data_IF_781575404132
#
_entry.id   IF_781575404132
#
_cell.length_a   1.000
_cell.length_b   1.000
_cell.length_c   1.000
_cell.angle_alpha   90.00
_cell.angle_beta   90.00
_cell.angle_gamma   90.00
#
_symmetry.space_group_name_H-M   'P 1'
#
loop_
_entity.id
_entity.type
_entity.pdbx_description
1 polymer ?
#
# COMPACT_ATOMS: atom_id res chain seq x y z
N UNK A 1 6.61 18.34 37.51
CA UNK A 1 6.64 17.99 36.46
C UNK A 1 6.52 18.72 35.29
N UNK A 2 7.43 19.41 33.96
CA UNK A 2 7.16 19.87 33.16
C UNK A 2 7.15 19.20 31.95
N UNK A 3 6.03 19.03 31.54
CA UNK A 3 5.36 18.65 29.87
C UNK A 3 6.24 19.73 28.98
N UNK A 4 7.41 19.06 28.58
CA UNK A 4 8.28 19.62 27.80
C UNK A 4 7.68 19.60 26.13
N UNK A 5 6.16 20.53 25.82
CA UNK A 5 5.58 20.50 24.68
C UNK A 5 6.95 20.84 23.38
N UNK A 6 6.84 19.64 23.09
CA UNK A 6 7.59 19.47 21.22
C UNK A 6 7.42 20.36 20.38
N UNK A 7 7.20 21.41 20.05
CA UNK A 7 7.24 22.35 18.98
C UNK A 7 7.06 22.05 17.60
N UNK A 8 6.24 21.99 17.08
CA UNK A 8 6.20 21.30 15.02
C UNK A 8 7.59 22.17 14.71
N UNK A 9 7.84 23.16 14.93
CA UNK A 9 9.22 23.85 14.79
C UNK A 9 10.08 23.14 15.00
N UNK A 10 10.32 22.92 15.80
CA UNK A 10 11.89 22.18 16.85
C UNK A 10 11.89 21.03 15.80
N UNK A 11 10.53 20.06 15.71
CA UNK A 11 11.08 18.58 15.23
C UNK A 11 11.03 19.03 13.46
N UNK A 12 10.64 20.22 13.21
CA UNK A 12 10.81 20.23 11.62
C UNK A 12 12.37 20.48 11.59
N UNK A 13 13.06 21.68 12.93
CA UNK A 13 14.63 21.80 12.36
C UNK A 13 15.30 20.61 12.80
N UNK A 14 15.15 20.05 13.71
CA UNK A 14 15.91 18.86 13.78
C UNK A 14 15.55 17.56 12.48
N UNK A 15 14.62 17.68 11.74
CA UNK A 15 14.47 16.83 10.80
C UNK A 15 15.02 17.49 9.43
N UNK A 16 15.04 18.34 9.21
CA UNK A 16 16.07 19.12 7.73
C UNK A 16 17.74 18.79 8.44
N UNK A 17 17.78 19.28 9.48
CA UNK A 17 19.28 19.07 10.09
C UNK A 17 19.64 17.61 10.19
N UNK A 18 18.84 16.76 10.16
CA UNK A 18 19.58 14.80 10.19
C UNK A 18 19.29 14.83 8.79
N UNK A 19 18.00 15.26 7.31
CA UNK A 19 18.53 15.12 6.42
C UNK A 19 19.54 15.79 5.33
N UNK A 20 20.09 17.08 5.71
CA UNK A 20 20.87 17.77 5.13
C UNK A 20 22.15 17.26 5.48
N UNK A 21 22.33 16.62 6.61
CA UNK A 21 23.78 15.73 6.63
C UNK A 21 24.06 14.15 5.28
N UNK A 22 22.86 13.69 5.37
CA UNK A 22 22.85 12.81 4.35
C UNK A 22 22.99 13.37 2.71
N UNK A 23 22.84 14.59 2.73
CA UNK A 23 22.93 14.83 0.58
C UNK A 23 24.00 16.10 0.36
N UNK A 24 25.01 16.04 1.68
CA UNK A 24 26.40 16.65 1.43
C UNK A 24 27.18 15.52 1.29
N UNK A 25 26.96 14.43 1.39
CA UNK A 25 28.22 13.16 0.65
C UNK A 25 27.74 12.93 -0.81
N UNK A 26 26.97 13.36 -1.47
CA UNK A 26 26.58 12.98 -2.87
C UNK A 26 26.85 14.37 -3.35
N UNK A 27 27.86 15.35 -2.77
CA UNK A 27 28.75 16.37 -3.63
C UNK A 27 29.37 15.69 -4.59
N UNK A 28 29.18 14.82 -5.70
CA UNK A 28 30.23 14.22 -6.87
C UNK A 28 29.39 15.08 -7.98
N UNK A 29 30.61 16.07 -8.47
CA UNK A 29 30.65 16.81 -10.01
C UNK A 29 29.89 16.61 -10.75
N UNK A 30 29.27 17.59 -11.53
CA UNK A 30 28.81 17.38 -12.96
C UNK A 30 28.17 18.75 -13.67
N UNK A 31 29.05 19.63 -13.48
CA UNK A 31 29.10 20.69 -14.39
C UNK A 31 28.39 20.15 -15.91
N UNK A 32 27.57 20.89 -16.64
CA UNK A 32 27.09 20.98 -18.44
C UNK A 32 25.97 21.29 -18.67
N UNK A 33 26.06 22.83 -19.20
CA UNK A 33 25.12 23.36 -20.10
C UNK A 33 24.93 22.41 -21.33
N UNK A 34 23.60 22.08 -21.93
CA UNK A 34 23.64 22.50 -23.37
C UNK A 34 22.04 22.37 -23.59
N UNK A 35 22.02 22.85 -24.65
CA UNK A 35 20.50 23.44 -24.71
C UNK A 35 19.43 22.35 -25.63
N UNK A 36 18.18 22.29 -25.57
CA UNK A 36 17.43 21.70 -26.62
C UNK A 36 17.73 20.53 -27.95
N UNK A 37 17.11 19.71 -27.41
CA UNK A 37 16.51 18.82 -29.01
C UNK A 37 15.38 18.06 -28.58
N UNK A 38 14.35 17.70 -28.75
CA UNK A 38 13.14 16.61 -28.98
C UNK A 38 13.73 15.27 -29.38
N UNK A 39 14.64 14.68 -29.17
CA UNK A 39 14.88 13.23 -29.89
C UNK A 39 13.68 12.46 -30.12
N UNK A 40 13.43 11.98 -30.89
CA UNK A 40 12.56 11.22 -31.27
C UNK A 40 12.63 9.64 -30.09
N UNK A 41 11.70 8.90 -29.14
CA UNK A 41 12.17 8.43 -28.60
C UNK A 41 11.92 7.19 -29.37
N UNK A 42 13.23 6.34 -30.05
CA UNK A 42 13.21 5.55 -30.33
C UNK A 42 12.62 4.08 -29.67
N UNK A 43 11.24 3.18 -30.00
CA UNK A 43 11.04 2.25 -29.48
C UNK A 43 11.64 0.99 -29.42
N UNK A 44 12.34 1.18 -27.90
CA UNK A 44 13.04 -0.52 -27.61
C UNK A 44 12.21 -0.62 -27.85
N UNK A 45 12.21 -2.62 -28.28
CA UNK A 45 11.59 -3.70 -28.16
C UNK A 45 11.78 -4.14 -26.90
N UNK A 46 10.31 -4.77 -26.26
CA UNK A 46 10.17 -5.07 -24.67
C UNK A 46 11.58 -6.49 -24.67
N UNK A 47 11.87 -6.01 -23.85
CA UNK A 47 12.82 -6.62 -23.17
C UNK A 47 12.43 -8.06 -22.95
N UNK A 48 13.69 -9.22 -22.96
CA UNK A 48 13.32 -10.51 -22.77
C UNK A 48 12.60 -10.67 -21.52
N UNK A 49 11.14 -11.34 -21.37
CA UNK A 49 10.37 -11.01 -20.59
C UNK A 49 10.72 -11.63 -18.98
N UNK A 50 10.66 -11.02 -17.84
CA UNK A 50 11.05 -11.17 -16.86
C UNK A 50 10.86 -12.85 -16.17
N UNK A 51 11.29 -13.43 -14.99
CA UNK A 51 10.69 -14.69 -14.89
C UNK A 51 9.54 -14.39 -14.65
N UNK A 52 8.20 -15.48 -15.31
CA UNK A 52 6.80 -15.77 -15.18
C UNK A 52 7.10 -16.15 -13.56
N UNK A 53 6.28 -15.36 -12.39
CA UNK A 53 5.93 -16.42 -11.39
C UNK A 53 4.59 -17.03 -11.49
N UNK A 54 4.63 -17.63 -10.95
CA UNK A 54 3.12 -18.81 -11.01
C UNK A 54 2.26 -17.99 -9.82
N UNK A 55 1.31 -17.79 -10.53
CA UNK A 55 -0.07 -16.89 -10.03
C UNK A 55 -0.39 -17.87 -7.73
N UNK A 56 -0.41 -16.53 -7.30
CA UNK A 56 -0.51 -17.30 -5.84
C UNK A 56 -1.91 -17.35 -5.72
N UNK A 57 -2.37 -17.89 -4.46
CA UNK A 57 -3.92 -17.40 -4.18
C UNK A 57 -4.72 -16.58 -3.66
N UNK A 58 -3.89 -15.10 -3.34
CA UNK A 58 -3.88 -13.84 -3.71
C UNK A 58 -4.39 -13.08 -4.97
N UNK A 59 -3.73 -13.69 -5.87
CA UNK A 59 -4.35 -13.51 -7.50
C UNK A 59 -5.38 -13.61 -8.06
N UNK A 60 -5.86 -15.00 -7.84
CA UNK A 60 -6.81 -15.57 -8.25
C UNK A 60 -8.20 -14.81 -7.39
N UNK A 61 -8.17 -14.33 -5.99
CA UNK A 61 -8.81 -13.44 -5.67
C UNK A 61 -8.90 -12.08 -5.78
N UNK A 62 -7.59 -11.69 -5.97
CA UNK A 62 -8.15 -10.41 -7.05
C UNK A 62 -8.71 -10.10 -8.02
N UNK A 63 -8.73 -11.43 -9.13
CA UNK A 63 -9.15 -11.48 -10.24
C UNK A 63 -10.35 -11.53 -10.36
N UNK A 64 -10.77 -12.08 -8.98
CA UNK A 64 -12.70 -12.35 -8.43
C UNK A 64 -13.02 -11.73 -8.13
N UNK A 65 -12.13 -10.39 -7.48
CA UNK A 65 -12.40 -9.46 -6.87
C UNK A 65 -12.85 -8.11 -8.15
N UNK A 66 -11.63 -8.03 -8.85
CA UNK A 66 -12.21 -7.29 -10.25
C UNK A 66 -13.24 -7.54 -10.94
N UNK A 67 -13.47 -8.85 -11.07
CA UNK A 67 -14.54 -9.48 -12.16
C UNK A 67 -15.78 -9.01 -11.18
N UNK A 68 -15.65 -9.27 -10.06
CA UNK A 68 -17.11 -8.43 -9.27
C UNK A 68 -17.78 -7.42 -9.17
N UNK A 69 -16.66 -6.81 -8.86
CA UNK A 69 -16.44 -5.05 -8.82
C UNK A 69 -15.56 -4.54 -10.21
N UNK A 70 -16.24 -4.56 -11.44
CA UNK A 70 -15.38 -3.67 -12.33
C UNK A 70 -15.02 -2.24 -12.29
N UNK A 71 -13.60 -1.73 -12.08
CA UNK A 71 -13.56 -0.24 -12.05
C UNK A 71 -12.43 0.21 -12.95
N UNK A 72 -12.59 1.16 -13.64
CA UNK A 72 -12.01 1.50 -14.60
C UNK A 72 -11.06 2.92 -13.86
N UNK A 73 -10.88 2.93 -12.74
CA UNK A 73 -10.48 4.30 -11.72
C UNK A 73 -9.85 3.90 -10.67
N UNK A 74 -8.94 2.74 -10.65
CA UNK A 74 -7.92 1.66 -9.83
C UNK A 74 -6.93 2.11 -10.41
N UNK A 75 -6.07 2.83 -9.66
CA UNK A 75 -4.21 3.02 -10.26
C UNK A 75 -3.43 1.81 -9.51
N UNK A 76 -2.79 1.53 -9.94
CA UNK A 76 -1.91 0.45 -9.88
C UNK A 76 -1.60 0.79 -8.47
N UNK A 77 -1.53 1.89 -7.54
CA UNK A 77 -1.19 1.72 -6.11
C UNK A 77 -1.97 1.38 -5.49
N UNK A 78 -3.82 1.69 -5.92
CA UNK A 78 -4.73 1.22 -5.29
C UNK A 78 -5.40 -0.06 -5.34
N UNK A 79 -4.56 -0.75 -6.48
CA UNK A 79 -4.69 -2.39 -6.70
C UNK A 79 -3.46 -3.39 -5.52
N UNK A 80 -2.47 -2.61 -5.78
CA UNK A 80 -1.09 -2.86 -5.03
C UNK A 80 -1.66 -3.00 -3.41
N UNK A 81 -2.54 -2.40 -2.89
CA UNK A 81 -3.14 -1.67 -2.02
C UNK A 81 -4.17 -2.63 -1.08
N UNK A 82 -5.41 -3.17 -2.20
CA UNK A 82 -5.80 -4.06 -2.39
C UNK A 82 -5.38 -5.19 -2.51
N UNK A 83 -4.38 -5.69 -2.98
CA UNK A 83 -3.61 -6.95 -2.70
C UNK A 83 -2.75 -7.48 -1.47
N UNK A 84 -2.43 -6.24 -0.95
CA UNK A 84 -1.86 -6.32 0.57
C UNK A 84 -2.84 -6.39 1.48
N UNK A 85 -4.32 -5.85 1.24
CA UNK A 85 -5.31 -6.04 2.13
C UNK A 85 -6.04 -7.47 2.06
N UNK A 86 -5.77 -7.94 0.91
CA UNK A 86 -6.75 -9.48 0.63
C UNK A 86 -5.56 -10.19 1.25
N UNK A 87 -4.24 -9.86 1.47
CA UNK A 87 -2.89 -11.13 2.22
C UNK A 87 -3.04 -11.27 3.67
N UNK A 88 -3.49 -9.31 4.00
CA UNK A 88 -3.55 -9.72 5.84
C UNK A 88 -4.60 -10.17 6.19
N UNK A 89 -5.90 -10.42 5.52
CA UNK A 89 -7.27 -10.54 5.87
C UNK A 89 -7.17 -12.13 6.06
N UNK A 90 -6.78 -12.37 4.43
CA UNK A 90 -6.53 -14.26 4.68
C UNK A 90 -5.91 -14.84 5.93
N UNK A 91 -4.26 -13.85 6.60
CA UNK A 91 -3.81 -14.14 7.11
C UNK A 91 -4.60 -14.28 8.39
N UNK A 92 -5.42 -13.06 8.62
CA UNK A 92 -6.64 -12.45 9.91
C UNK A 92 -7.37 -14.01 10.09
N UNK A 93 -8.35 -14.56 8.46
CA UNK A 93 -9.44 -15.36 8.88
C UNK A 93 -8.68 -16.99 9.08
N UNK A 94 -7.14 -16.61 8.49
CA UNK A 94 -6.91 -18.47 9.10
C UNK A 94 -6.64 -18.28 10.63
N UNK A 95 -6.30 -17.20 11.36
CA UNK A 95 -6.19 -16.94 12.75
C UNK A 95 -7.50 -17.35 13.18
N UNK A 96 -8.77 -16.58 12.81
CA UNK A 96 -10.06 -17.08 13.17
C UNK A 96 -10.40 -18.53 12.93
N UNK A 97 -9.70 -18.82 12.15
CA UNK A 97 -10.40 -20.30 11.61
C UNK A 97 -10.01 -21.46 13.29
N UNK A 98 -8.90 -21.19 13.64
CA UNK A 98 -8.74 -21.60 14.70
C UNK A 98 -9.34 -22.05 16.01
N UNK A 99 -10.05 -21.02 16.00
CA UNK A 99 -12.09 -21.27 17.28
C UNK A 99 -12.59 -21.77 16.10
N UNK A 100 -12.93 -23.28 17.09
CA UNK A 100 -13.97 -24.17 16.70
C UNK A 100 -15.56 -23.35 16.87
N UNK A 101 -16.33 -23.09 16.13
CA UNK A 101 -17.93 -22.78 16.25
C UNK A 101 -18.60 -23.92 16.48
N UNK A 102 -19.77 -23.98 17.44
CA UNK A 102 -20.99 -24.67 17.08
C UNK A 102 -21.72 -24.26 16.06
N UNK A 103 -23.11 -24.71 15.94
CA UNK A 103 -24.33 -24.11 15.25
C UNK A 103 -25.02 -23.32 15.76
N UNK A 104 -24.82 -23.30 17.49
CA UNK A 104 -25.25 -22.64 18.35
C UNK A 104 -24.75 -21.44 18.54
N UNK A 105 -23.58 -20.88 18.39
CA UNK A 105 -22.86 -20.01 18.47
C UNK A 105 -22.99 -18.46 17.76
N UNK A 106 -24.40 -17.79 18.03
CA UNK A 106 -24.87 -17.10 17.75
C UNK A 106 -23.87 -15.70 17.23
N UNK A 107 -24.34 -14.67 16.62
CA UNK A 107 -23.36 -13.24 16.48
C UNK A 107 -23.29 -12.75 17.82
N UNK A 108 -22.31 -11.89 18.13
CA UNK A 108 -22.18 -11.48 19.39
C UNK A 108 -23.20 -10.69 19.45
N UNK A 109 -23.83 -10.22 18.48
CA UNK A 109 -24.72 -8.72 18.70
C UNK A 109 -26.05 -9.56 17.80
N UNK A 110 -27.27 -9.14 18.34
CA UNK A 110 -29.23 -9.50 17.75
C UNK A 110 -29.66 -8.27 17.89
N UNK A 111 -30.31 -8.31 16.32
CA UNK A 111 -31.14 -7.17 16.19
C UNK A 111 -32.22 -7.64 17.13
N UNK A 112 -32.83 -6.58 17.53
CA UNK A 112 -34.44 -6.22 18.90
C UNK A 112 -35.04 -5.14 18.07
N UNK A 113 -35.97 -5.33 17.95
CA UNK A 113 -37.17 -4.69 17.38
C UNK A 113 -37.41 -3.85 19.02
N UNK A 114 -37.64 -2.49 18.67
CA UNK A 114 -38.25 -1.49 19.11
C UNK A 114 -39.46 -1.88 19.07
N UNK A 115 -40.36 -2.17 20.14
CA UNK A 115 -41.94 -1.70 20.65
C UNK A 115 -42.13 -0.78 20.98
N UNK A 116 -42.76 0.28 20.38
CA UNK A 116 -43.26 1.08 20.99
C UNK A 116 -44.32 1.36 21.92
N UNK A 117 -44.58 1.76 23.38
CA UNK A 117 -45.24 1.42 24.42
C UNK A 117 -47.19 2.32 23.90
#
# INVERSE_FOLDING_TARGET
>A
MNDSHVSRRDFARQAALATGGLLAASAGTARGDDETRPERAEQRPPGPGGPFRPPEVEDFLMMALLQEFPSDHLSDEQLGGIRAGITGNRRRAERMRRYTLENGDGPATMFRALRKA
#
